data_IF_977261067733
#
_entry.id   IF_977261067733
#
_cell.length_a   1.000
_cell.length_b   1.000
_cell.length_c   1.000
_cell.angle_alpha   90.00
_cell.angle_beta   90.00
_cell.angle_gamma   90.00
#
_symmetry.space_group_name_H-M   'P 1'
#
loop_
_entity.id
_entity.type
_entity.pdbx_description
1 polymer ?
#
# COMPACT_ATOMS: atom_id res chain seq x y z
N UNK A 1 16.56 22.25 -7.43
CA UNK A 1 16.21 23.18 -6.44
C UNK A 1 16.08 23.38 -4.99
N UNK A 2 16.40 24.76 -4.58
CA UNK A 2 16.30 24.45 -2.98
C UNK A 2 15.14 24.11 -2.45
N UNK A 3 15.12 23.29 -1.63
CA UNK A 3 14.08 23.39 -0.59
C UNK A 3 13.82 24.30 0.79
N UNK A 4 12.30 25.01 0.82
CA UNK A 4 11.95 25.94 2.01
C UNK A 4 12.48 25.41 3.23
N UNK A 5 12.58 26.24 3.83
CA UNK A 5 13.43 26.17 5.21
C UNK A 5 12.12 25.57 6.22
N UNK A 6 10.72 25.69 6.11
CA UNK A 6 9.51 25.04 6.83
C UNK A 6 8.92 24.19 5.97
N UNK A 7 9.12 22.76 6.38
CA UNK A 7 8.26 21.67 5.47
C UNK A 7 7.30 21.06 6.75
N UNK A 8 5.94 21.32 6.04
CA UNK A 8 5.39 20.56 7.04
C UNK A 8 4.50 19.12 5.91
N UNK A 9 4.55 18.13 6.86
CA UNK A 9 4.39 16.50 6.61
C UNK A 9 3.06 16.09 6.97
N UNK A 10 2.33 15.49 6.05
CA UNK A 10 0.94 15.56 7.12
C UNK A 10 0.87 13.83 6.54
N UNK A 11 0.56 12.98 7.78
CA UNK A 11 0.35 11.49 7.48
C UNK A 11 1.86 11.02 8.01
N UNK A 12 1.82 10.18 9.23
CA UNK A 12 2.56 9.36 9.70
C UNK A 12 2.40 7.68 9.03
N UNK A 13 2.18 7.60 7.82
CA UNK A 13 2.75 5.69 7.43
C UNK A 13 4.22 6.16 6.08
N UNK A 14 4.37 5.05 5.98
CA UNK A 14 5.15 5.10 5.35
C UNK A 14 6.26 6.02 4.61
N UNK A 15 5.23 6.99 3.77
CA UNK A 15 6.15 7.80 2.94
C UNK A 15 5.99 9.00 3.73
N UNK A 16 5.54 9.22 4.68
CA UNK A 16 5.72 10.60 5.79
C UNK A 16 7.03 10.13 6.28
N UNK A 17 6.52 9.09 7.17
CA UNK A 17 8.30 8.79 8.15
C UNK A 17 9.47 8.83 7.31
N UNK A 18 9.53 7.94 6.24
CA UNK A 18 10.60 8.40 5.64
C UNK A 18 11.10 9.76 5.21
N UNK A 19 10.02 10.09 4.53
CA UNK A 19 10.60 11.67 4.05
C UNK A 19 11.18 12.51 5.08
N UNK A 20 10.60 11.92 6.22
CA UNK A 20 10.64 12.93 7.62
C UNK A 20 12.34 13.15 7.85
N UNK A 21 12.56 11.23 7.79
CA UNK A 21 13.79 10.74 8.28
C UNK A 21 15.02 11.04 6.92
N UNK A 22 14.22 11.28 5.72
CA UNK A 22 15.43 12.01 4.66
C UNK A 22 15.66 12.89 4.84
N UNK A 23 14.61 14.08 5.06
CA UNK A 23 14.51 15.41 5.05
C UNK A 23 15.67 15.61 6.23
N UNK A 24 15.42 15.18 7.46
CA UNK A 24 16.12 15.41 8.63
C UNK A 24 17.53 15.09 8.22
N UNK A 25 18.09 14.57 7.21
CA UNK A 25 19.56 14.05 7.10
C UNK A 25 19.54 15.08 6.47
N UNK A 26 19.41 15.11 5.41
CA UNK A 26 20.00 16.22 4.40
C UNK A 26 19.37 17.26 4.72
N UNK A 27 18.47 18.03 5.17
CA UNK A 27 18.08 19.66 5.03
C UNK A 27 18.14 19.62 6.85
N UNK A 28 19.60 19.69 7.03
CA UNK A 28 19.73 19.62 8.50
C UNK A 28 18.87 20.88 9.15
N UNK A 29 18.72 22.01 8.44
CA UNK A 29 18.23 23.32 8.96
C UNK A 29 16.73 23.73 8.49
N UNK A 30 16.16 22.62 8.21
CA UNK A 30 15.01 22.54 7.79
C UNK A 30 14.24 22.44 9.29
N UNK A 31 13.52 23.15 9.81
CA UNK A 31 12.23 23.25 10.48
C UNK A 31 10.83 22.01 9.89
N UNK A 32 11.46 20.80 10.08
CA UNK A 32 10.19 19.95 9.57
C UNK A 32 8.95 19.46 11.03
N UNK A 33 8.10 19.76 10.31
CA UNK A 33 6.77 19.06 11.58
C UNK A 33 5.94 18.02 10.64
N UNK A 34 5.89 17.18 11.91
CA UNK A 34 4.97 15.66 11.26
C UNK A 34 4.02 15.65 11.48
N UNK A 35 2.86 15.44 11.30
CA UNK A 35 1.06 15.08 11.61
C UNK A 35 0.50 14.12 11.56
N UNK A 36 0.36 13.50 12.32
CA UNK A 36 -0.42 12.00 12.41
C UNK A 36 -1.94 12.39 13.07
N UNK A 37 -2.73 12.07 12.57
CA UNK A 37 -4.10 12.05 13.32
C UNK A 37 -4.48 10.75 14.47
N UNK A 38 -3.59 9.75 14.06
CA UNK A 38 -3.96 8.70 15.17
C UNK A 38 -2.95 9.58 16.60
N UNK A 39 -3.08 8.52 17.49
CA UNK A 39 -2.86 9.30 18.94
C UNK A 39 -1.32 8.72 19.16
N UNK A 40 -1.09 7.81 18.15
CA UNK A 40 0.25 6.59 18.29
C UNK A 40 0.73 6.67 16.98
N UNK A 41 1.99 6.13 16.86
CA UNK A 41 2.36 6.09 15.60
C UNK A 41 3.40 4.76 16.49
N UNK A 42 3.20 3.13 15.25
CA UNK A 42 2.54 3.24 14.45
C UNK A 42 0.76 3.08 15.06
N UNK A 43 0.04 4.18 13.34
CA UNK A 43 -1.39 3.96 13.28
C UNK A 43 -1.89 2.60 12.96
N UNK A 44 -2.72 2.38 13.95
CA UNK A 44 -3.73 0.91 13.63
C UNK A 44 -4.70 0.94 12.52
N UNK A 45 -4.90 1.96 11.88
CA UNK A 45 -5.89 1.80 10.68
C UNK A 45 -4.80 2.43 9.29
N UNK A 46 -3.74 2.44 9.68
CA UNK A 46 -3.62 2.81 8.65
C UNK A 46 -2.52 1.54 7.64
N UNK A 47 -2.95 1.51 6.35
CA UNK A 47 -2.17 0.34 5.42
C UNK A 47 -0.24 0.22 5.78
N UNK A 48 0.18 0.85 6.31
CA UNK A 48 1.53 0.60 6.52
C UNK A 48 1.74 -0.08 8.18
N UNK A 49 0.63 -0.07 8.94
CA UNK A 49 0.97 -1.57 9.71
C UNK A 49 0.03 -2.61 9.66
N UNK A 50 0.67 -3.77 9.87
CA UNK A 50 -0.13 -5.15 9.90
C UNK A 50 0.90 -5.89 10.43
N UNK A 51 0.57 -7.15 10.96
CA UNK A 51 1.63 -8.50 11.45
C UNK A 51 2.21 -8.37 10.58
N UNK A 52 2.02 -8.80 9.32
CA UNK A 52 3.31 -8.34 7.84
C UNK A 52 2.71 -8.04 6.30
N UNK A 53 4.11 -7.61 5.41
CA UNK A 53 3.66 -7.48 4.47
C UNK A 53 4.74 -8.01 3.52
N UNK A 54 4.62 -7.91 1.98
CA UNK A 54 5.59 -8.77 1.34
C UNK A 54 6.36 -7.81 0.46
N UNK A 55 7.49 -8.38 0.85
CA UNK A 55 9.07 -7.76 0.18
C UNK A 55 9.85 -8.19 -0.64
N UNK A 56 9.40 -7.44 -2.15
CA UNK A 56 9.75 -8.56 -2.83
C UNK A 56 10.23 -7.68 -4.43
N UNK A 57 10.96 -7.42 -5.52
CA UNK A 57 11.58 -7.06 -6.50
C UNK A 57 10.71 -7.71 -7.47
N UNK A 58 9.76 -8.01 -7.26
CA UNK A 58 9.32 -9.05 -8.11
C UNK A 58 8.26 -8.60 -9.47
N UNK A 59 8.72 -7.62 -10.42
CA UNK A 59 7.47 -6.36 -10.94
C UNK A 59 8.32 -7.21 -12.71
N UNK A 60 6.63 -6.72 -13.29
CA UNK A 60 6.65 -6.47 -14.83
C UNK A 60 7.78 -5.77 -15.26
N UNK A 61 7.49 -4.36 -14.54
CA UNK A 61 8.15 -3.35 -15.03
C UNK A 61 9.65 -3.49 -13.99
N UNK A 62 10.66 -2.62 -14.70
CA UNK A 62 12.21 -3.27 -14.47
C UNK A 62 12.32 -1.79 -13.71
N UNK A 63 11.70 -1.02 -13.86
CA UNK A 63 12.09 0.46 -12.61
C UNK A 63 11.79 0.42 -11.20
N UNK A 64 10.44 -0.42 -11.21
CA UNK A 64 10.33 -1.36 -9.47
C UNK A 64 11.09 -2.66 -9.05
N UNK A 65 11.40 -3.40 -10.02
CA UNK A 65 12.16 -4.38 -10.00
C UNK A 65 13.42 -3.83 -9.34
N UNK A 66 14.20 -3.15 -9.71
CA UNK A 66 15.85 -1.74 -9.01
C UNK A 66 14.78 -1.20 -8.58
N UNK A 67 14.12 -0.68 -7.72
CA UNK A 67 13.77 -0.10 -6.74
C UNK A 67 13.21 -1.00 -5.67
N UNK A 68 12.84 -2.08 -6.28
CA UNK A 68 12.31 -3.48 -4.86
C UNK A 68 14.06 -4.29 -4.63
N UNK A 69 14.97 -4.22 -5.27
CA UNK A 69 16.09 -4.80 -5.36
C UNK A 69 16.96 -3.81 -4.31
N UNK A 70 16.59 -2.63 -4.37
CA UNK A 70 17.66 -1.61 -3.89
C UNK A 70 16.66 -1.30 -2.44
N UNK A 71 16.08 -1.70 -2.10
CA UNK A 71 14.79 -2.18 -0.95
C UNK A 71 15.16 -3.10 -0.08
N UNK A 72 15.27 -4.24 -0.90
CA UNK A 72 15.57 -5.69 -0.02
C UNK A 72 17.17 -5.50 0.07
N UNK A 73 18.24 -4.88 -0.19
CA UNK A 73 19.35 -4.57 -0.05
C UNK A 73 19.21 -3.41 1.34
N UNK A 74 18.93 -2.94 1.29
CA UNK A 74 18.31 -2.12 3.18
C UNK A 74 17.68 -2.98 4.08
N UNK A 75 16.98 -3.80 3.42
CA UNK A 75 16.19 -4.55 4.14
C UNK A 75 17.03 -5.53 5.50
N UNK A 76 18.14 -6.08 4.36
CA UNK A 76 19.15 -7.11 4.62
C UNK A 76 20.50 -6.52 5.40
N UNK A 77 20.71 -5.16 4.94
CA UNK A 77 22.41 -4.86 5.08
C UNK A 77 22.07 -4.06 6.46
N UNK A 78 20.90 -3.91 6.77
CA UNK A 78 20.81 -2.28 7.57
C UNK A 78 19.88 -2.23 9.25
N UNK A 79 19.74 -1.82 10.02
CA UNK A 79 19.32 -1.99 11.29
C UNK A 79 17.17 -2.29 10.67
N UNK A 80 16.86 -1.80 9.53
CA UNK A 80 15.64 -2.15 8.91
C UNK A 80 15.14 -3.44 9.34
N UNK A 81 16.12 -4.47 8.95
CA UNK A 81 15.50 -6.19 8.65
C UNK A 81 16.21 -6.75 9.90
N UNK A 82 16.83 -6.09 11.05
CA UNK A 82 16.99 -6.70 12.41
C UNK A 82 15.75 -6.51 13.03
N UNK A 83 15.82 -7.29 13.99
CA UNK A 83 15.41 -7.93 15.56
C UNK A 83 13.95 -8.69 14.70
N UNK A 84 14.48 -9.41 13.73
CA UNK A 84 13.31 -9.89 13.32
C UNK A 84 12.28 -9.11 12.61
N UNK A 85 12.62 -7.97 12.30
CA UNK A 85 11.48 -7.10 10.84
C UNK A 85 11.35 -7.69 10.09
N UNK A 86 12.71 -8.19 9.18
CA UNK A 86 12.84 -9.03 7.83
C UNK A 86 12.85 -10.37 8.27
N UNK A 87 12.10 -11.28 6.94
CA UNK A 87 12.70 -12.85 7.06
C UNK A 87 12.72 -12.94 5.77
N UNK A 88 13.42 -13.35 4.99
CA UNK A 88 13.47 -13.96 3.48
C UNK A 88 13.85 -15.59 3.34
N UNK A 89 12.51 -15.57 3.39
CA UNK A 89 12.25 -16.99 2.91
C UNK A 89 11.54 -17.25 1.43
N UNK A 90 11.76 -16.03 0.46
CA UNK A 90 11.12 -16.53 -0.67
C UNK A 90 9.75 -15.94 -1.13
N UNK A 91 9.46 -15.76 -1.97
CA UNK A 91 8.45 -15.82 -2.98
C UNK A 91 7.70 -16.51 -3.79
N UNK A 92 6.76 -17.36 -4.05
CA UNK A 92 6.60 -18.32 -4.53
C UNK A 92 5.00 -17.41 -5.59
N UNK A 93 5.36 -17.22 -7.18
CA UNK A 93 4.41 -16.27 -8.05
C UNK A 93 3.90 -17.29 -9.18
N UNK A 94 2.43 -17.37 -8.58
CA UNK A 94 1.90 -18.75 -9.76
C UNK A 94 0.43 -18.05 -10.53
N UNK A 95 0.70 -18.50 -11.67
CA UNK A 95 -0.42 -18.33 -12.69
C UNK A 95 -1.16 -19.17 -12.94
N UNK A 96 -2.35 -19.18 -13.46
CA UNK A 96 -3.13 -20.42 -14.19
C UNK A 96 -2.77 -20.33 -15.68
N UNK A 97 -3.45 -21.41 -16.12
CA UNK A 97 -3.32 -21.82 -17.41
C UNK A 97 -4.28 -21.32 -18.44
N UNK A 98 -5.59 -20.19 -17.61
CA UNK A 98 -6.18 -19.64 -18.73
C UNK A 98 -6.01 -18.42 -18.78
N UNK A 99 -5.57 -17.89 -17.55
CA UNK A 99 -4.92 -16.31 -17.98
C UNK A 99 -3.50 -15.78 -18.62
N UNK A 100 -3.59 -14.97 -20.07
CA UNK A 100 -2.18 -14.62 -20.78
C UNK A 100 -2.18 -13.70 -20.05
N UNK A 101 -2.58 -12.78 -19.81
CA UNK A 101 -2.13 -11.43 -19.04
C UNK A 101 -1.07 -12.23 -17.87
N UNK A 102 -1.81 -12.92 -16.74
CA UNK A 102 -1.20 -13.04 -15.74
C UNK A 102 0.51 -13.77 -15.88
N UNK A 103 0.35 -14.70 -16.93
CA UNK A 103 1.05 -15.71 -17.59
C UNK A 103 2.29 -14.55 -17.92
N UNK A 104 2.00 -13.50 -18.73
CA UNK A 104 2.95 -12.56 -19.89
C UNK A 104 3.49 -11.65 -18.37
N UNK A 105 2.63 -10.91 -17.53
CA UNK A 105 3.20 -10.29 -16.37
C UNK A 105 4.45 -11.11 -15.76
N UNK A 106 4.15 -12.58 -15.26
CA UNK A 106 4.67 -13.76 -13.94
C UNK A 106 6.18 -13.81 -15.15
N UNK A 107 6.31 -13.55 -16.75
CA UNK A 107 7.40 -14.20 -17.27
C UNK A 107 8.16 -12.48 -17.81
N UNK A 108 7.36 -11.85 -17.49
CA UNK A 108 8.51 -10.05 -17.32
C UNK A 108 9.31 -10.36 -16.41
N UNK A 109 8.63 -10.54 -15.39
CA UNK A 109 8.41 -10.55 -13.88
C UNK A 109 9.87 -11.03 -13.27
N UNK A 110 9.84 -12.62 -14.07
CA UNK A 110 10.92 -13.57 -13.65
C UNK A 110 12.02 -13.20 -14.03
N UNK A 111 12.04 -12.36 -15.74
CA UNK A 111 13.08 -12.22 -16.33
C UNK A 111 13.37 -10.95 -15.65
N UNK A 112 13.06 -10.34 -15.34
CA UNK A 112 13.81 -8.68 -14.87
C UNK A 112 14.38 -9.12 -13.04
N UNK A 113 13.82 -9.92 -12.62
CA UNK A 113 14.71 -10.47 -11.50
C UNK A 113 15.71 -11.62 -11.32
N UNK A 114 15.05 -12.19 -12.15
CA UNK A 114 16.60 -13.39 -12.36
C UNK A 114 17.67 -12.63 -12.79
N UNK A 115 17.45 -11.11 -13.79
CA UNK A 115 18.92 -10.71 -14.10
C UNK A 115 19.24 -10.65 -12.99
N UNK A 116 18.50 -9.71 -11.76
CA UNK A 116 19.22 -8.86 -10.44
C UNK A 116 19.73 -10.51 -9.52
N UNK A 117 19.06 -11.10 -9.58
CA UNK A 117 18.96 -12.63 -7.70
C UNK A 117 19.62 -13.41 -8.66
N UNK A 118 20.01 -14.11 -10.10
CA UNK A 118 20.64 -15.01 -10.43
C UNK A 118 20.24 -16.00 -10.12
N UNK A 119 20.56 -17.03 -9.45
CA UNK A 119 20.27 -18.50 -9.10
C UNK A 119 19.46 -18.51 -8.21
N UNK A 120 19.07 -17.35 -7.45
CA UNK A 120 18.06 -17.63 -6.07
C UNK A 120 16.85 -17.12 -7.09
N UNK A 121 16.48 -17.32 -8.03
CA UNK A 121 15.35 -17.42 -9.21
C UNK A 121 14.92 -18.85 -9.61
N UNK A 122 14.03 -19.19 -9.67
CA UNK A 122 14.02 -20.58 -10.09
C UNK A 122 12.65 -20.68 -10.82
N UNK A 123 12.72 -20.87 -12.25
CA UNK A 123 11.39 -21.03 -13.27
C UNK A 123 10.96 -22.55 -12.72
N UNK A 124 9.54 -22.18 -12.74
CA UNK A 124 8.37 -23.67 -12.91
C UNK A 124 7.87 -23.82 -13.74
N UNK A 125 8.31 -24.41 -14.40
CA UNK A 125 6.97 -24.58 -15.75
C UNK A 125 5.64 -25.37 -15.57
N UNK A 126 5.90 -26.57 -14.45
CA UNK A 126 4.25 -26.95 -14.39
C UNK A 126 4.00 -26.90 -12.97
N UNK A 127 2.49 -27.55 -13.06
CA UNK A 127 2.35 -27.71 -11.73
C UNK A 127 2.81 -28.39 -10.58
N UNK A 128 3.60 -29.59 -11.34
CA UNK A 128 3.82 -30.34 -10.43
C UNK A 128 5.47 -29.86 -9.94
N UNK A 129 6.38 -28.68 -10.53
CA UNK A 129 7.52 -28.20 -10.14
C UNK A 129 6.83 -27.06 -8.93
N UNK A 130 5.74 -26.44 -8.98
CA UNK A 130 5.16 -25.77 -8.30
C UNK A 130 4.96 -26.27 -6.58
N UNK A 131 4.26 -27.42 -6.75
CA UNK A 131 4.10 -27.81 -5.60
C UNK A 131 4.81 -28.95 -5.00
N UNK A 132 6.33 -28.65 -5.62
CA UNK A 132 7.23 -28.94 -5.40
C UNK A 132 8.06 -28.49 -4.25
N UNK A 133 7.78 -27.18 -4.73
CA UNK A 133 8.62 -25.55 -3.37
C UNK A 133 7.48 -25.92 -2.55
N UNK A 134 6.56 -26.10 -2.25
CA UNK A 134 5.27 -25.90 -1.23
C UNK A 134 4.26 -26.78 -1.20
N UNK A 135 5.46 -28.29 -0.40
CA UNK A 135 4.07 -29.39 -0.19
C UNK A 135 3.15 -29.38 0.45
N UNK A 136 2.91 -28.60 2.03
CA UNK A 136 1.66 -28.49 2.15
C UNK A 136 0.78 -28.09 1.61
N UNK A 137 0.38 -27.29 0.16
CA UNK A 137 -0.35 -26.68 -0.30
C UNK A 137 -0.83 -27.85 -1.19
N UNK A 138 -2.12 -27.74 -1.58
CA UNK A 138 -3.39 -28.81 -1.67
C UNK A 138 -2.98 -29.00 -3.39
N UNK A 139 -3.19 -30.52 -4.14
CA UNK A 139 -3.14 -30.34 -5.51
C UNK A 139 -4.62 -30.23 -6.50
N UNK A 140 -5.76 -29.37 -5.70
CA UNK A 140 -6.27 -28.81 -6.20
C UNK A 140 -6.04 -27.74 -6.54
N UNK A 141 -4.57 -26.70 -6.46
CA UNK A 141 -4.76 -25.19 -6.48
C UNK A 141 -4.23 -25.51 -8.30
N UNK A 142 -5.34 -24.61 -8.41
CA UNK A 142 -5.25 -24.14 -10.06
C UNK A 142 -4.63 -23.01 -10.43
N UNK A 143 -2.87 -24.19 -10.53
CA UNK A 143 -2.01 -23.43 -11.39
C UNK A 143 -1.60 -24.05 -12.73
N UNK A 144 -0.86 -23.41 -13.72
CA UNK A 144 -0.16 -23.74 -14.63
C UNK A 144 1.07 -23.92 -14.76
N UNK A 145 2.01 -22.71 -14.04
CA UNK A 145 3.46 -22.35 -13.73
C UNK A 145 3.42 -21.67 -12.62
N UNK A 146 4.91 -21.02 -12.35
CA UNK A 146 5.12 -19.71 -12.26
C UNK A 146 6.77 -19.59 -11.49
N UNK A 147 7.43 -19.41 -10.87
CA UNK A 147 8.38 -19.15 -10.35
C UNK A 147 8.61 -19.06 -9.06
N UNK A 148 10.06 -19.55 -8.32
CA UNK A 148 10.19 -18.96 -6.84
C UNK A 148 11.43 -18.21 -6.99
N UNK A 149 11.18 -16.97 -6.05
CA UNK A 149 12.45 -15.81 -5.80
C UNK A 149 12.70 -16.28 -4.43
N UNK A 150 14.15 -16.68 -3.86
CA UNK A 150 14.42 -17.26 -2.69
C UNK A 150 15.01 -15.38 -1.97
N UNK A 151 15.26 -14.53 -3.28
CA UNK A 151 15.76 -13.05 -2.81
C UNK A 151 14.63 -11.94 -2.08
N UNK A 152 13.26 -12.43 -2.38
CA UNK A 152 12.28 -12.23 -1.54
C UNK A 152 11.71 -12.56 -0.18
N UNK A 153 11.08 -11.75 0.22
CA UNK A 153 10.47 -12.40 1.67
C UNK A 153 9.27 -11.60 2.07
N UNK A 154 9.12 -11.39 3.87
CA UNK A 154 8.45 -10.53 4.00
C UNK A 154 8.89 -9.87 5.82
N UNK A 155 8.09 -9.05 6.17
CA UNK A 155 8.30 -8.20 6.93
C UNK A 155 7.53 -7.46 8.35
N UNK A 156 7.62 -7.79 9.31
CA UNK A 156 6.76 -7.09 10.51
C UNK A 156 6.85 -5.79 10.26
N UNK A 157 5.30 -5.48 10.06
CA UNK A 157 5.01 -4.13 9.13
C UNK A 157 4.75 -3.00 10.04
N UNK A 158 4.00 -3.79 11.39
CA UNK A 158 3.96 -3.15 12.64
C UNK A 158 5.24 -2.35 13.19
N UNK A 159 6.15 -3.49 13.32
CA UNK A 159 7.65 -3.30 13.90
C UNK A 159 8.23 -2.27 13.73
N UNK A 160 8.24 -2.60 12.15
CA UNK A 160 9.07 -1.31 11.35
C UNK A 160 8.94 -0.09 11.10
N UNK A 161 7.27 0.35 11.03
CA UNK A 161 6.95 1.39 11.11
C UNK A 161 7.29 2.01 12.63
N UNK A 162 6.92 1.32 14.39
CA UNK A 162 7.56 1.46 15.42
C UNK A 162 9.14 2.30 15.29
N UNK A 163 9.60 1.19 14.51
CA UNK A 163 11.65 1.47 14.16
C UNK A 163 11.65 2.68 13.65
N UNK A 164 10.97 3.01 12.23
CA UNK A 164 11.21 4.54 11.84
C UNK A 164 10.72 5.64 12.98
N UNK A 165 9.50 5.17 13.62
CA UNK A 165 9.43 6.51 14.66
C UNK A 165 10.79 6.77 15.56
N UNK A 166 11.54 5.50 16.22
CA UNK A 166 11.93 5.76 16.67
C UNK A 166 13.17 6.54 16.41
N UNK A 167 13.79 5.79 15.47
CA UNK A 167 14.64 6.71 14.39
C UNK A 167 14.43 8.46 14.51
N UNK A 168 13.04 8.82 14.36
CA UNK A 168 12.85 10.13 14.39
C UNK A 168 12.98 10.70 15.71
N UNK A 169 12.84 10.17 16.80
CA UNK A 169 12.83 10.42 18.26
C UNK A 169 14.53 10.35 18.31
N UNK A 170 15.04 9.49 18.45
CA UNK A 170 16.68 9.58 18.98
C UNK A 170 17.30 10.83 17.65
N UNK A 171 16.80 10.72 16.77
CA UNK A 171 17.30 12.27 15.54
C UNK A 171 16.87 13.62 16.54
N UNK A 172 15.86 13.56 17.12
CA UNK A 172 15.16 14.65 17.11
C UNK A 172 14.93 15.85 17.00
N UNK A 173 15.10 16.12 15.79
CA UNK A 173 15.03 17.16 14.78
C UNK A 173 13.08 17.19 14.07
N UNK A 174 12.27 16.43 14.19
CA UNK A 174 11.31 16.13 13.58
C UNK A 174 10.28 16.55 14.83
N UNK A 175 9.36 18.19 14.60
CA UNK A 175 8.48 17.72 15.71
C UNK A 175 7.01 17.21 15.15
N UNK A 176 6.94 15.82 15.90
CA UNK A 176 5.55 15.33 15.73
C UNK A 176 4.40 15.93 16.37
N UNK A 177 3.36 16.39 15.49
CA UNK A 177 2.27 16.69 16.28
C UNK A 177 0.68 15.22 16.07
N UNK A 178 0.25 15.14 16.97
CA UNK A 178 -1.22 14.27 16.72
C UNK A 178 -2.27 15.52 16.73
N UNK A 179 -2.74 15.18 15.42
CA UNK A 179 -3.89 16.25 15.00
C UNK A 179 -4.65 15.58 14.31
N UNK A 180 -6.10 15.82 13.59
CA UNK A 180 -7.24 15.78 12.58
C UNK A 180 -6.72 17.02 11.81
N UNK A 181 -6.10 16.60 10.48
CA UNK A 181 -5.95 17.94 9.49
C UNK A 181 -7.31 17.83 8.86
N UNK A 182 -8.18 19.56 8.46
CA UNK A 182 -9.26 19.22 8.12
C UNK A 182 -9.46 19.83 7.12
N UNK A 183 -8.16 20.66 6.59
CA UNK A 183 -8.28 21.51 4.79
C UNK A 183 -6.78 21.69 4.92
N UNK A 184 -6.40 21.89 3.91
CA UNK A 184 -5.14 23.04 3.11
C UNK A 184 -5.32 24.44 3.16
N UNK A 185 -4.65 25.27 3.57
CA UNK A 185 -4.84 26.45 3.37
C UNK A 185 -4.09 27.09 2.42
N UNK A 186 -5.07 27.91 1.63
CA UNK A 186 -4.28 28.30 0.13
C UNK A 186 -4.10 29.78 0.37
N UNK A 187 -3.26 30.43 -0.03
CA UNK A 187 -2.77 32.16 0.00
C UNK A 187 -3.34 32.37 -1.97
N UNK A 188 -3.93 33.12 -2.20
CA UNK A 188 -4.41 33.65 -3.73
C UNK A 188 -3.67 34.90 -3.59
N UNK A 189 -2.86 34.61 -4.35
CA UNK A 189 -2.16 35.60 -4.80
C UNK A 189 -2.56 36.12 -6.49
N UNK A 190 -3.22 37.70 -6.30
CA UNK A 190 -3.00 37.88 -7.96
C UNK A 190 -2.41 37.86 -9.04
N UNK A 191 -3.24 37.16 -9.98
CA UNK A 191 -2.45 36.60 -11.24
C UNK A 191 -1.02 35.72 -10.76
N UNK A 192 -1.09 35.15 -10.00
CA UNK A 192 -0.30 33.97 -9.51
C UNK A 192 -0.90 32.55 -9.36
N UNK A 193 -0.31 31.10 -9.47
CA UNK A 193 -1.23 29.79 -8.82
C UNK A 193 -1.09 30.53 -7.56
N UNK A 194 -2.69 29.57 -6.85
CA UNK A 194 -2.51 29.66 -5.08
C UNK A 194 -1.65 29.04 -4.69
N UNK A 195 -0.99 29.30 -3.78
CA UNK A 195 0.46 28.97 -2.65
C UNK A 195 -0.69 28.29 -1.81
N UNK A 196 -0.15 26.87 -1.20
CA UNK A 196 -0.60 26.07 -0.15
C UNK A 196 0.85 26.73 1.17
N UNK A 197 0.09 27.11 1.39
CA UNK A 197 0.83 28.00 3.00
C UNK A 197 0.42 27.39 4.52
N UNK A 198 -0.15 26.04 4.63
CA UNK A 198 -0.17 25.36 5.70
C UNK A 198 -1.31 24.24 5.74
N UNK A 199 -1.69 23.88 7.04
CA UNK A 199 -3.15 23.49 7.16
C UNK A 199 -4.26 23.69 8.25
N UNK A 200 -5.29 23.94 8.31
CA UNK A 200 -6.45 23.82 9.34
C UNK A 200 -6.58 22.70 10.17
N UNK A 201 -6.92 22.49 11.51
CA UNK A 201 -7.16 21.10 12.22
C UNK A 201 -8.26 21.63 12.35
N UNK A 202 -8.58 20.13 12.91
CA UNK A 202 -10.12 19.97 13.02
C UNK A 202 -10.59 20.91 14.52
N UNK A 203 -10.04 21.25 15.35
CA UNK A 203 -9.81 22.36 16.42
C UNK A 203 -10.04 23.62 15.95
N UNK A 204 -9.94 24.00 14.39
CA UNK A 204 -9.66 25.48 13.91
C UNK A 204 -8.61 26.08 13.93
N UNK A 205 -7.35 25.51 14.83
CA UNK A 205 -5.86 25.54 14.62
C UNK A 205 -5.31 25.55 13.53
N UNK A 206 -4.19 26.49 13.35
CA UNK A 206 -3.13 26.45 11.86
C UNK A 206 -2.04 26.13 12.17
N UNK A 207 -1.49 25.47 11.42
CA UNK A 207 -0.26 24.92 11.15
C UNK A 207 0.66 25.25 10.06
N UNK A 208 1.10 26.62 10.37
CA UNK A 208 1.64 27.36 8.96
C UNK A 208 3.33 26.90 8.11
N UNK A 209 3.20 26.95 6.77
CA UNK A 209 4.33 25.62 6.36
C UNK A 209 4.71 26.71 4.70
N UNK A 210 6.35 26.49 4.02
CA UNK A 210 6.33 27.03 2.84
C UNK A 210 6.15 25.67 2.23
N UNK A 211 6.01 25.01 2.84
CA UNK A 211 6.07 23.48 1.73
C UNK A 211 5.20 22.73 2.46
N UNK A 212 3.82 21.87 1.91
CA UNK A 212 3.21 21.19 2.66
C UNK A 212 3.12 19.86 1.69
N UNK A 213 3.85 18.65 2.65
CA UNK A 213 3.28 17.27 1.59
C UNK A 213 2.12 16.60 1.91
N UNK A 214 1.61 16.11 1.47
CA UNK A 214 0.48 15.37 1.60
C UNK A 214 1.17 13.58 1.47
N UNK A 215 1.61 12.82 2.81
CA UNK A 215 1.84 11.99 2.72
C UNK A 215 0.18 11.24 3.18
N UNK A 216 -0.80 11.26 2.53
CA UNK A 216 -2.04 10.88 4.01
C UNK A 216 -2.75 9.40 3.62
N UNK A 217 -2.15 8.73 2.08
CA UNK A 217 -2.41 7.33 2.01
C UNK A 217 -4.00 7.76 1.21
N UNK A 218 -4.95 6.82 1.68
CA UNK A 218 -5.94 6.65 0.94
C UNK A 218 -7.18 7.68 1.74
N UNK A 219 -6.39 8.75 2.47
CA UNK A 219 -7.18 10.08 2.94
C UNK A 219 -7.14 11.44 2.49
N UNK A 220 -6.00 11.04 1.26
CA UNK A 220 -5.34 12.16 0.46
C UNK A 220 -6.99 12.67 -0.41
N UNK A 221 -7.76 12.32 -0.80
CA UNK A 221 -9.07 12.69 -1.81
C UNK A 221 -9.97 13.69 -0.95
N UNK A 222 -9.64 14.10 0.46
CA UNK A 222 -10.36 14.46 1.46
C UNK A 222 -9.52 16.20 1.17
N UNK A 223 -8.36 15.92 0.95
CA UNK A 223 -7.16 17.10 0.95
C UNK A 223 -7.45 17.57 -0.28
N UNK A 224 -6.92 17.38 -1.26
CA UNK A 224 -7.01 17.40 -2.94
C UNK A 224 -7.56 16.09 -3.83
N UNK A 225 -8.52 17.20 -4.52
CA UNK A 225 -8.74 16.76 -5.78
C UNK A 225 -8.25 15.82 -6.32
N UNK A 226 -8.21 14.61 -6.46
CA UNK A 226 -7.83 13.12 -7.00
C UNK A 226 -9.04 12.22 -7.80
N UNK A 227 -9.82 13.00 -8.53
CA UNK A 227 -10.91 12.34 -9.08
C UNK A 227 -10.41 12.13 -10.61
N UNK A 228 -10.21 10.86 -11.16
CA UNK A 228 -9.28 10.50 -11.96
C UNK A 228 -7.90 9.72 -12.49
N UNK A 229 -7.42 10.60 -11.14
CA UNK A 229 -6.42 10.31 -10.87
C UNK A 229 -5.70 9.51 -9.56
N UNK A 230 -6.76 9.08 -8.83
CA UNK A 230 -6.16 8.19 -7.80
C UNK A 230 -8.17 7.84 -7.36
N UNK A 231 -8.06 6.61 -6.32
CA UNK A 231 -9.33 6.31 -5.93
C UNK A 231 -8.97 5.46 -4.23
N UNK A 232 -9.44 6.01 -3.24
CA UNK A 232 -9.10 4.89 -2.02
C UNK A 232 -9.94 3.95 -2.90
N UNK A 233 -9.50 2.59 -2.13
CA UNK A 233 -10.38 1.26 -1.78
C UNK A 233 -9.65 0.24 -0.70
N UNK A 234 -10.52 -0.40 -0.49
CA UNK A 234 -10.86 -1.08 1.05
C UNK A 234 -10.55 -2.50 0.29
N UNK A 235 -9.32 -3.28 0.94
CA UNK A 235 -8.76 -4.79 0.42
C UNK A 235 -9.41 -5.71 1.14
N UNK A 236 -9.59 -6.71 1.51
CA UNK A 236 -10.09 -8.10 2.22
C UNK A 236 -8.58 -8.49 2.95
N UNK A 237 -8.60 -8.43 4.23
CA UNK A 237 -7.66 -9.48 4.88
C UNK A 237 -8.32 -9.99 5.97
N UNK A 238 -8.02 -11.61 6.68
CA UNK A 238 -7.94 -12.24 7.49
C UNK A 238 -6.94 -12.91 8.11
N UNK A 239 -7.40 -13.42 9.47
CA UNK A 239 -6.14 -13.94 10.27
C UNK A 239 -6.96 -15.26 11.23
N UNK A 240 -5.84 -16.13 11.11
CA UNK A 240 -6.49 -17.63 11.54
C UNK A 240 -5.17 -17.92 12.54
N UNK A 241 -5.56 -18.17 13.72
CA UNK A 241 -4.55 -19.19 14.95
C UNK A 241 -4.73 -20.37 14.42
N UNK A 242 -3.37 -20.55 14.98
CA UNK A 242 -2.82 -21.73 14.58
C UNK A 242 -1.56 -22.36 15.69
N UNK A 243 -1.74 -23.43 15.82
CA UNK A 243 -1.14 -24.23 16.94
C UNK A 243 1.06 -24.48 17.00
N UNK A 244 1.70 -24.32 17.43
CA UNK A 244 2.85 -24.37 17.32
C UNK A 244 3.69 -25.16 16.17
N UNK A 245 2.78 -26.35 16.20
CA UNK A 245 3.21 -27.59 15.16
C UNK A 245 2.81 -26.85 13.71
N UNK A 246 2.00 -26.56 13.73
CA UNK A 246 1.46 -25.56 12.15
C UNK A 246 2.55 -24.32 11.85
N UNK A 247 3.05 -23.02 12.95
CA UNK A 247 3.90 -22.65 12.72
C UNK A 247 5.14 -23.15 12.24
N UNK A 248 5.52 -24.38 12.68
CA UNK A 248 6.92 -24.87 12.28
C UNK A 248 7.17 -25.54 10.97
N UNK A 249 5.32 -25.70 11.06
CA UNK A 249 5.55 -26.39 9.27
C UNK A 249 5.42 -25.53 8.46
N UNK A 250 4.94 -24.34 8.63
CA UNK A 250 4.88 -23.12 7.36
C UNK A 250 5.43 -21.88 7.76
N UNK A 251 5.90 -21.27 8.91
CA UNK A 251 7.09 -20.23 8.73
C UNK A 251 8.02 -19.81 8.06
N UNK A 252 9.00 -21.32 7.31
CA UNK A 252 10.07 -20.99 6.42
C UNK A 252 9.42 -21.36 4.86
N UNK A 253 8.42 -21.71 4.76
CA UNK A 253 7.82 -21.56 3.55
C UNK A 253 7.99 -20.41 2.74
N UNK A 254 7.99 -20.28 1.51
CA UNK A 254 6.99 -19.06 0.59
C UNK A 254 6.27 -18.40 1.09
N UNK A 255 6.33 -17.21 0.37
CA UNK A 255 5.11 -16.34 0.69
C UNK A 255 4.37 -17.09 -0.74
N UNK A 256 2.96 -16.82 -0.74
CA UNK A 256 2.80 -17.74 -2.03
C UNK A 256 1.56 -16.19 -2.94
N UNK A 257 1.97 -15.97 -3.53
CA UNK A 257 1.67 -14.58 -4.48
C UNK A 257 0.36 -15.17 -5.81
N UNK A 258 -0.99 -15.36 -5.63
CA UNK A 258 -1.48 -16.48 -6.69
C UNK A 258 -2.49 -15.32 -7.51
N UNK A 259 -1.57 -15.24 -9.04
CA UNK A 259 -2.47 -14.22 -9.88
C UNK A 259 -3.33 -14.52 -10.45
N UNK A 260 -4.27 -15.90 -9.97
CA UNK A 260 -5.18 -16.58 -10.73
C UNK A 260 -6.62 -15.51 -9.82
N UNK A 261 -6.01 -15.67 -8.66
CA UNK A 261 -6.86 -15.27 -7.63
C UNK A 261 -7.02 -13.96 -6.35
N UNK A 262 -5.53 -13.25 -7.15
CA UNK A 262 -5.42 -11.98 -6.41
C UNK A 262 -5.35 -12.65 -4.57
N UNK A 263 -4.88 -14.14 -4.28
CA UNK A 263 -4.81 -14.27 -2.95
C UNK A 263 -3.00 -14.47 -2.54
N UNK A 264 -3.23 -14.08 -1.31
CA UNK A 264 -1.39 -14.38 -1.00
C UNK A 264 -1.77 -14.42 0.21
N UNK A 265 -0.33 -15.66 0.60
CA UNK A 265 -0.74 -15.94 2.16
C UNK A 265 0.90 -15.84 2.27
N UNK A 266 0.64 -15.00 3.43
CA UNK A 266 1.88 -14.67 4.34
C UNK A 266 2.53 -15.88 5.40
N UNK A 267 3.68 -16.36 5.57
CA UNK A 267 3.87 -17.19 6.18
C UNK A 267 3.32 -16.72 7.67
N UNK A 268 3.31 -17.80 8.99
CA UNK A 268 2.59 -17.13 9.93
C UNK A 268 3.80 -16.94 10.86
N UNK A 269 3.84 -15.79 11.70
CA UNK A 269 4.38 -15.15 13.02
C UNK A 269 3.50 -15.21 14.11
N UNK A 270 3.88 -15.63 14.95
CA UNK A 270 3.27 -15.79 16.95
C UNK A 270 1.81 -16.81 16.68
N UNK A 271 1.90 -17.08 15.58
CA UNK A 271 1.10 -18.09 15.58
C UNK A 271 -0.38 -17.44 14.79
N UNK A 272 0.04 -16.68 13.80
CA UNK A 272 -0.99 -16.15 13.28
C UNK A 272 -0.76 -15.88 11.80
N UNK A 273 -1.73 -16.91 11.49
CA UNK A 273 -1.56 -17.62 9.62
C UNK A 273 -2.39 -15.75 8.95
N UNK A 274 -1.99 -15.23 8.47
CA UNK A 274 -2.96 -14.40 7.42
C UNK A 274 -2.58 -15.04 6.28
N UNK A 275 -4.25 -14.43 5.87
CA UNK A 275 -4.46 -14.06 4.09
C UNK A 275 -5.35 -13.00 3.85
N UNK A 276 -4.92 -12.64 2.38
CA UNK A 276 -4.88 -11.28 2.10
C UNK A 276 -5.58 -11.40 0.64
N UNK A 277 -6.08 -10.86 0.20
CA UNK A 277 -6.65 -10.36 -1.62
C UNK A 277 -6.15 -8.97 -1.72
N UNK A 278 -5.84 -9.23 -2.94
CA UNK A 278 -5.41 -8.36 -3.92
C UNK A 278 -6.31 -8.24 -5.17
N UNK A 279 -7.81 -7.58 -5.03
CA UNK A 279 -9.07 -7.37 -6.00
C UNK A 279 -8.71 -5.76 -6.23
N UNK A 280 -10.28 -5.69 -7.36
CA UNK A 280 -10.07 -3.89 -7.33
C UNK A 280 -10.74 -3.47 -5.93
N UNK A 281 -10.84 -4.43 -4.88
CA UNK A 281 -11.27 -3.48 -3.64
C UNK A 281 -12.27 -3.23 -3.24
N UNK A 282 -13.16 -2.17 -2.40
CA UNK A 282 -14.70 -1.94 -1.74
C UNK A 282 -14.49 -0.21 -1.67
N UNK A 283 -14.91 0.40 -2.43
CA UNK A 283 -14.99 1.67 -2.74
C UNK A 283 -15.70 1.94 -1.26
N UNK A 284 -15.75 3.70 -0.73
CA UNK A 284 -16.82 3.65 0.08
C UNK A 284 -17.07 5.48 -0.12
N UNK A 285 -17.68 5.52 -1.09
CA UNK A 285 -18.27 6.92 -1.44
C UNK A 285 -18.54 7.84 -0.31
N UNK A 286 -18.12 8.68 -0.62
CA UNK A 286 -18.47 10.06 0.96
C UNK A 286 -18.47 11.31 -0.06
N UNK A 287 -19.73 12.19 0.02
CA UNK A 287 -19.67 13.85 -0.27
C UNK A 287 -18.90 14.89 0.68
N UNK A 288 -17.64 15.42 0.32
CA UNK A 288 -16.71 16.36 1.01
C UNK A 288 -17.14 17.12 0.16
N UNK A 289 -16.46 18.62 0.45
CA UNK A 289 -16.16 19.80 -0.09
C UNK A 289 -15.10 20.06 -1.18
N UNK A 290 -15.05 20.31 -2.21
CA UNK A 290 -13.60 20.53 -2.93
C UNK A 290 -12.62 21.48 -2.34
N UNK A 291 -11.73 20.71 -2.63
CA UNK A 291 -10.38 21.34 -1.78
C UNK A 291 -10.05 22.54 -2.19
N UNK A 292 -9.39 23.18 -1.83
CA UNK A 292 -9.57 25.07 -2.63
C UNK A 292 -10.60 25.57 -3.32
N UNK A 293 -11.89 25.32 -3.02
CA UNK A 293 -13.08 26.31 -3.25
C UNK A 293 -13.98 26.58 -2.40
N UNK A 294 -13.77 25.86 -0.68
CA UNK A 294 -15.04 26.16 0.37
C UNK A 294 -15.70 27.28 0.44
N UNK A 295 -15.60 28.84 -0.22
CA UNK A 295 -16.03 29.61 -0.60
C UNK A 295 -16.99 29.81 -1.80
N UNK A 296 -17.24 28.51 -2.49
CA UNK A 296 -18.23 28.32 -3.88
C UNK A 296 -19.21 27.08 -3.06
N UNK A 297 -19.29 26.82 -1.90
CA UNK A 297 -19.77 25.16 -1.38
C UNK A 297 -19.97 24.28 -2.42
N UNK A 298 -18.88 24.55 -3.16
CA UNK A 298 -19.04 22.65 -4.20
C UNK A 298 -18.52 21.77 -3.63
N UNK A 299 -19.02 20.75 -3.71
CA UNK A 299 -18.69 19.20 -3.18
C UNK A 299 -18.85 18.67 -4.55
N UNK A 300 -17.90 17.07 -4.35
CA UNK A 300 -17.49 16.56 -4.78
C UNK A 300 -17.77 14.87 -3.92
N UNK A 301 -17.85 13.89 -4.80
CA UNK A 301 -17.91 12.25 -4.23
C UNK A 301 -16.64 11.50 -4.46
N UNK A 302 -15.96 11.18 -3.24
CA UNK A 302 -14.63 10.77 -3.35
C UNK A 302 -14.61 9.28 -2.97
N UNK A 303 -14.04 8.45 -2.67
CA UNK A 303 -13.95 7.22 -1.75
C UNK A 303 -12.99 7.30 -0.41
N UNK A 304 -13.52 7.56 0.71
CA UNK A 304 -12.44 7.60 1.80
C UNK A 304 -12.47 6.52 2.93
N UNK A 305 -11.71 5.98 3.45
CA UNK A 305 -11.37 4.98 5.04
C UNK A 305 -12.79 4.64 5.49
N UNK A 306 -13.06 4.08 6.10
CA UNK A 306 -13.89 3.22 7.36
C UNK A 306 -13.31 2.61 8.00
N UNK A 307 -13.38 2.65 9.17
CA UNK A 307 -12.28 2.24 9.91
C UNK A 307 -13.25 0.82 10.96
N UNK A 308 -12.79 -0.41 11.34
CA UNK A 308 -13.47 -1.26 12.45
C UNK A 308 -14.53 -1.87 11.59
N UNK A 309 -14.53 -1.84 10.11
CA UNK A 309 -15.65 -2.94 9.36
C UNK A 309 -15.12 -4.21 9.05
N UNK A 310 -15.66 -5.14 9.32
CA UNK A 310 -15.32 -6.26 8.98
C UNK A 310 -15.30 -6.73 7.89
N UNK A 311 -14.69 -8.06 6.96
CA UNK A 311 -14.88 -8.44 5.53
C UNK A 311 -16.23 -8.70 5.24
N UNK A 312 -16.30 -7.86 4.03
CA UNK A 312 -17.61 -8.32 3.45
C UNK A 312 -18.06 -10.09 3.24
N UNK A 313 -19.11 -10.91 3.51
CA UNK A 313 -19.37 -11.96 3.47
C UNK A 313 -18.34 -12.75 1.93
N UNK A 314 -18.81 -11.97 0.85
CA UNK A 314 -18.09 -12.35 -0.48
C UNK A 314 -16.31 -12.57 -0.18
N UNK A 315 -16.09 -11.54 0.11
CA UNK A 315 -14.16 -11.65 0.56
C UNK A 315 -13.78 -12.76 1.56
N UNK A 316 -14.99 -13.25 2.89
CA UNK A 316 -14.63 -14.47 3.26
C UNK A 316 -14.57 -15.57 2.65
N UNK A 317 -15.90 -15.60 1.47
CA UNK A 317 -16.07 -16.74 0.88
C UNK A 317 -14.84 -16.99 0.10
N UNK A 318 -14.30 -15.87 -0.60
CA UNK A 318 -13.56 -15.76 -1.73
C UNK A 318 -11.96 -16.68 -0.34
N UNK A 319 -11.73 -16.27 0.86
CA UNK A 319 -10.83 -16.47 1.21
C UNK A 319 -10.94 -18.24 1.66
N UNK A 320 -12.10 -19.04 1.54
CA UNK A 320 -12.51 -20.17 1.66
C UNK A 320 -12.14 -21.17 0.49
N UNK A 321 -12.81 -20.17 -0.49
CA UNK A 321 -12.28 -21.19 -1.74
C UNK A 321 -10.87 -21.20 -1.54
N UNK A 322 -9.76 -20.08 -1.00
CA UNK A 322 -8.46 -19.65 -1.64
C UNK A 322 -7.92 -21.19 -0.94
N UNK A 323 -8.14 -21.10 0.19
CA UNK A 323 -7.94 -22.18 1.48
C UNK A 323 -7.83 -23.38 1.04
N UNK A 324 -9.11 -23.70 0.60
CA UNK A 324 -9.74 -25.31 0.03
C UNK A 324 -8.38 -25.48 -1.24
N UNK A 325 -8.03 -24.71 -1.69
CA UNK A 325 -6.83 -24.79 -3.00
C UNK A 325 -5.20 -24.88 -2.12
N UNK A 326 -5.50 -24.13 -1.45
CA UNK A 326 -4.04 -23.73 -0.56
C UNK A 326 -3.65 -24.30 0.28
N UNK A 327 -4.97 -24.82 1.22
CA UNK A 327 -4.29 -24.72 2.68
C UNK A 327 -5.40 -25.54 3.39
N UNK A 328 -5.87 -26.76 2.46
CA UNK A 328 -7.51 -27.54 2.80
C UNK A 328 -7.79 -27.89 4.57
N UNK A 329 -6.28 -27.87 5.03
CA UNK A 329 -6.55 -28.04 6.38
C UNK A 329 -7.36 -26.99 7.58
N UNK A 330 -7.33 -26.01 6.66
CA UNK A 330 -7.91 -24.43 8.12
C UNK A 330 -9.11 -23.97 6.79
N UNK A 331 -9.48 -24.81 5.99
CA UNK A 331 -11.33 -24.38 5.19
C UNK A 331 -11.99 -24.08 6.21
N UNK A 332 -11.99 -25.19 6.90
CA UNK A 332 -13.71 -24.54 8.31
C UNK A 332 -12.72 -23.89 9.31
N UNK A 333 -11.92 -23.82 9.49
CA UNK A 333 -11.02 -22.91 10.95
C UNK A 333 -11.53 -21.55 11.02
N UNK A 334 -12.48 -20.78 12.33
CA UNK A 334 -12.52 -19.15 12.49
C UNK A 334 -11.85 -18.57 11.76
N UNK A 335 -12.00 -17.61 11.46
CA UNK A 335 -11.15 -16.37 11.22
C UNK A 335 -10.97 -15.87 12.63
N UNK A 336 -9.77 -16.04 13.45
CA UNK A 336 -9.91 -15.15 14.51
C UNK A 336 -9.77 -13.25 15.02
N UNK A 337 -9.62 -12.62 13.12
CA UNK A 337 -10.02 -11.17 13.21
C UNK A 337 -10.09 -11.30 11.76
N UNK A 338 -10.93 -10.20 11.12
CA UNK A 338 -10.86 -10.16 9.76
C UNK A 338 -10.97 -8.12 9.60
N UNK A 339 -10.11 -7.67 8.87
CA UNK A 339 -10.71 -6.14 8.51
C UNK A 339 -10.28 -5.84 6.91
N UNK A 340 -10.93 -4.43 6.66
CA UNK A 340 -10.54 -3.76 5.90
C UNK A 340 -9.61 -2.87 5.60
N UNK A 341 -8.59 -3.24 4.31
CA UNK A 341 -7.17 -2.48 4.82
C UNK A 341 -6.95 -1.46 3.33
N UNK A 342 -6.96 -0.32 3.48
CA UNK A 342 -7.18 0.80 2.68
C UNK A 342 -5.99 1.42 2.45
N UNK A 343 -5.87 1.28 0.41
CA UNK A 343 -4.88 2.17 0.53
C UNK A 343 -5.64 3.19 -1.08
N UNK A 344 -4.38 3.50 -1.70
CA UNK A 344 -4.88 4.46 -2.78
C UNK A 344 -4.34 3.61 -4.11
N UNK A 345 -5.18 3.59 -5.14
CA UNK A 345 -5.18 2.86 -6.46
C UNK A 345 -4.84 4.52 -7.39
N UNK A 346 -3.69 4.08 -8.46
CA UNK A 346 -4.07 4.75 -9.26
C UNK A 346 -4.15 4.21 -10.82
N UNK A 347 -4.86 4.82 -11.70
CA UNK A 347 -5.02 4.03 -13.33
C UNK A 347 -3.62 2.68 -13.36
N UNK A 348 -2.55 3.06 -13.13
CA UNK A 348 -1.51 2.27 -13.72
C UNK A 348 -1.16 1.04 -12.62
N UNK A 349 -1.36 1.41 -11.40
CA UNK A 349 -0.66 1.34 -9.86
C UNK A 349 0.51 2.13 -9.59
N UNK A 350 1.13 2.75 -10.19
CA UNK A 350 2.27 3.76 -10.02
C UNK A 350 2.13 4.99 -8.69
N UNK A 351 3.08 5.41 -8.38
CA UNK A 351 2.77 6.35 -7.34
C UNK A 351 2.78 7.82 -7.96
N UNK A 352 1.99 8.52 -6.62
CA UNK A 352 1.93 9.94 -6.88
C UNK A 352 2.85 10.73 -6.24
N UNK A 353 4.14 10.87 -6.68
CA UNK A 353 5.90 11.65 -5.87
C UNK A 353 5.74 12.53 -6.81
N UNK A 354 4.98 14.01 -6.48
CA UNK A 354 5.18 15.41 -7.61
C UNK A 354 4.73 16.23 -6.75
N UNK A 355 5.14 17.49 -7.07
CA UNK A 355 4.25 18.72 -6.87
C UNK A 355 3.05 18.95 -7.64
N UNK A 356 2.19 19.74 -6.79
CA UNK A 356 0.63 19.61 -7.08
C UNK A 356 0.87 20.52 -9.20
N UNK A 357 0.24 20.56 -9.96
CA UNK A 357 0.35 21.44 -11.13
C UNK A 357 -0.02 22.88 -10.59
N UNK A 358 -1.41 22.66 -9.84
CA UNK A 358 -2.07 23.87 -9.43
C UNK A 358 -2.20 24.56 -8.25
N UNK A 359 -1.02 24.20 -7.51
CA UNK A 359 -1.09 24.75 -6.31
C UNK A 359 0.46 24.72 -6.09
N UNK A 360 1.01 26.38 -5.50
CA UNK A 360 2.48 26.12 -5.42
C UNK A 360 2.85 25.81 -3.50
N UNK A 361 3.98 25.25 -3.60
CA UNK A 361 4.15 24.70 -2.19
C UNK A 361 3.46 23.41 -1.61
N UNK A 362 2.39 22.71 -2.49
CA UNK A 362 2.05 21.39 -2.39
C UNK A 362 3.25 20.38 -3.24
N UNK A 363 3.49 19.33 -2.04
CA UNK A 363 3.87 18.31 -2.76
C UNK A 363 2.99 17.39 -2.41
N UNK A 364 2.72 15.99 -3.17
CA UNK A 364 2.16 14.77 -2.84
C UNK A 364 3.22 14.05 -2.92
N UNK A 365 2.82 13.10 -1.86
CA UNK A 365 3.42 11.75 -1.65
C UNK A 365 2.17 10.26 -1.65
N UNK A 366 1.50 9.91 -2.34
CA UNK A 366 0.42 8.99 -2.21
C UNK A 366 0.71 7.96 -3.46
N UNK A 367 -0.73 7.31 -3.32
CA UNK A 367 -1.05 6.25 -4.52
C UNK A 367 -0.22 5.10 -4.45
N UNK A 368 -0.46 4.73 -3.27
CA UNK A 368 0.71 3.86 -3.00
C UNK A 368 0.03 2.20 -3.46
N UNK A 369 -0.71 2.17 -3.76
CA UNK A 369 -1.56 1.01 -5.02
C UNK A 369 -1.86 -0.20 -4.37
N UNK A 370 -1.45 -0.56 -3.08
CA UNK A 370 -1.23 -1.62 -2.21
C UNK A 370 0.23 -2.33 -2.30
N UNK A 371 1.03 -0.99 -2.87
CA UNK A 371 2.06 -1.89 -3.18
C UNK A 371 3.88 -1.34 -2.12
N UNK A 372 3.33 -0.26 -2.33
CA UNK A 372 4.53 0.67 -1.84
C UNK A 372 5.34 0.54 0.15
N UNK A 373 4.78 -0.39 0.55
CA UNK A 373 5.60 -0.44 1.86
C UNK A 373 6.81 -1.34 1.76
N UNK A 374 7.19 -2.22 1.07
CA UNK A 374 8.25 -3.18 0.56
C UNK A 374 9.80 -1.67 0.22
N UNK A 375 9.25 -0.57 -0.08
CA UNK A 375 10.17 0.65 -0.24
C UNK A 375 10.61 1.32 0.77
N UNK A 376 9.99 0.53 2.14
CA UNK A 376 9.76 1.88 3.04
C UNK A 376 11.57 2.15 3.43
N UNK A 377 12.29 1.26 3.95
CA UNK A 377 14.09 1.63 3.87
C UNK A 377 14.56 2.61 2.64
N UNK A 378 13.79 3.25 1.46
CA UNK A 378 14.36 3.60 0.71
C UNK A 378 13.75 5.09 -0.09
N UNK A 379 12.22 4.73 -0.37
CA UNK A 379 10.92 5.17 -0.41
C UNK A 379 10.98 6.98 0.18
N UNK A 380 11.10 7.44 0.87
CA UNK A 380 12.09 8.61 1.56
C UNK A 380 12.76 9.47 0.52
N UNK A 381 13.38 8.81 -0.11
CA UNK A 381 15.14 9.12 -0.85
C UNK A 381 14.60 9.62 -1.63
N UNK A 382 13.88 8.77 -2.02
CA UNK A 382 13.16 8.91 -3.50
C UNK A 382 11.90 10.38 -3.14
N UNK A 383 11.15 10.23 -2.62
CA UNK A 383 10.53 11.43 -2.14
C UNK A 383 10.89 12.77 -2.37
N UNK A 384 12.07 12.83 -1.47
CA UNK A 384 13.33 13.96 -1.17
C UNK A 384 13.80 14.26 -2.86
N UNK A 385 14.32 13.41 -3.71
CA UNK A 385 15.07 13.17 -4.76
C UNK A 385 14.36 13.91 -5.79
N UNK A 386 12.69 13.62 -5.68
CA UNK A 386 11.36 14.62 -6.68
C UNK A 386 10.95 15.37 -6.20
N UNK A 387 11.18 16.30 -4.98
CA UNK A 387 11.02 17.67 -4.29
C UNK A 387 12.13 18.36 -4.69
N UNK A 388 13.74 17.95 -5.08
CA UNK A 388 14.46 18.69 -5.32
C UNK A 388 15.24 18.71 -6.85
N UNK A 389 14.47 17.41 -7.52
CA UNK A 389 14.37 17.74 -9.08
C UNK A 389 15.63 16.29 -9.63
N UNK A 390 15.62 15.57 -8.65
CA UNK A 390 16.97 14.81 -8.78
C UNK A 390 16.50 13.35 -9.04
N UNK A 391 15.07 12.75 -8.83
CA UNK A 391 14.42 11.94 -9.18
C UNK A 391 15.07 11.09 -10.54
N UNK A 392 15.26 9.79 -10.20
CA UNK A 392 15.96 9.44 -11.87
C UNK A 392 14.63 9.13 -12.58
N UNK A 393 15.12 9.29 -14.21
CA UNK A 393 14.35 9.24 -15.14
C UNK A 393 13.21 8.91 -15.45
N UNK A 394 13.45 7.25 -15.06
CA UNK A 394 12.20 6.08 -14.73
C UNK A 394 11.16 6.25 -14.07
N UNK A 395 11.68 6.61 -12.83
CA UNK A 395 10.75 6.53 -11.82
C UNK A 395 9.77 8.14 -11.64
N UNK A 396 10.42 8.99 -12.33
CA UNK A 396 9.66 10.91 -12.52
C UNK A 396 8.72 10.38 -13.52
N UNK A 397 9.04 9.54 -14.68
CA UNK A 397 7.94 9.38 -15.54
C UNK A 397 6.80 8.67 -15.13
N UNK A 398 7.13 7.59 -14.53
CA UNK A 398 6.12 6.84 -13.43
C UNK A 398 5.00 7.72 -12.29
N UNK A 399 5.85 8.19 -11.99
CA UNK A 399 5.31 9.26 -10.63
C UNK A 399 5.11 10.50 -11.10
N UNK A 400 4.70 10.76 -11.74
CA UNK A 400 4.57 12.42 -12.59
C UNK A 400 2.90 12.58 -12.33
N UNK A 401 2.19 13.69 -12.33
CA UNK A 401 0.94 14.27 -12.14
C UNK A 401 0.31 13.61 -13.54
N UNK A 402 -0.74 12.59 -13.75
CA UNK A 402 -1.06 12.39 -14.69
C UNK A 402 -2.41 13.41 -15.01
N UNK A 403 -1.90 13.70 -16.39
CA UNK A 403 -2.89 14.83 -17.76
C UNK A 403 -4.04 14.73 -17.51
N UNK A 404 -4.49 13.39 -17.35
CA UNK A 404 -5.93 12.99 -17.38
C UNK A 404 -6.82 13.95 -16.78
N UNK A 405 -7.73 14.26 -18.25
CA UNK A 405 -8.84 14.90 -17.61
C UNK A 405 -9.61 14.68 -16.86
N UNK A 406 -9.82 15.81 -15.49
CA UNK A 406 -10.75 15.48 -14.30
C UNK A 406 -12.05 15.33 -14.88
N UNK A 407 -12.52 13.94 -14.90
CA UNK A 407 -13.81 13.63 -14.60
C UNK A 407 -15.52 13.87 -13.84
N UNK A 408 -16.02 14.21 -14.45
CA UNK A 408 -16.99 14.88 -13.68
C UNK A 408 -17.14 14.09 -12.19
N UNK A 409 -17.30 12.76 -11.93
CA UNK A 409 -17.21 11.78 -11.41
C UNK A 409 -15.99 10.70 -11.21
N UNK A 410 -15.14 9.80 -10.17
CA UNK A 410 -14.70 8.81 -9.63
C UNK A 410 -15.12 7.59 -10.85
N UNK A 411 -16.13 7.32 -10.75
CA UNK A 411 -16.89 6.32 -11.65
C UNK A 411 -16.31 6.46 -13.42
N UNK A 412 -15.83 7.30 -13.73
CA UNK A 412 -15.54 7.20 -15.23
C UNK A 412 -14.54 6.86 -15.93
N UNK A 413 -13.41 6.79 -14.58
CA UNK A 413 -12.29 6.31 -15.31
C UNK A 413 -12.03 4.56 -14.51
N UNK A 414 -11.77 3.57 -15.35
CA UNK A 414 -11.41 2.16 -14.59
C UNK A 414 -10.04 2.10 -13.99
N UNK A 415 -9.73 1.26 -13.36
CA UNK A 415 -8.55 1.68 -12.44
C UNK A 415 -7.98 0.12 -12.60
N UNK A 416 -7.54 -0.61 -13.96
CA UNK A 416 -6.80 -1.64 -13.93
C UNK A 416 -5.41 -1.88 -13.19
N UNK A 417 -4.89 -0.55 -12.62
CA UNK A 417 -3.62 -1.15 -12.26
C UNK A 417 -2.38 -1.58 -12.95
N UNK A 418 -1.67 -2.69 -12.14
CA UNK A 418 -0.72 -3.45 -13.56
C UNK A 418 -1.38 -4.59 -13.32
N UNK A 419 -2.43 -4.57 -13.69
CA UNK A 419 -3.16 -6.30 -14.54
C UNK A 419 -3.06 -7.45 -13.17
N UNK A 420 -2.62 -7.22 -12.07
CA UNK A 420 -2.49 -8.04 -11.03
C UNK A 420 -4.48 -8.15 -10.51
N UNK A 421 -5.19 -7.34 -10.40
CA UNK A 421 -5.69 -7.45 -9.88
C UNK A 421 -7.43 -8.30 -9.68
N UNK A 422 -7.53 -9.41 -9.06
CA UNK A 422 -8.39 -9.82 -8.86
C UNK A 422 -10.27 -9.38 -8.58
N UNK A 423 -11.35 -10.28 -9.19
CA UNK A 423 -12.75 -10.00 -8.59
C UNK A 423 -13.85 -8.90 -8.81
N UNK A 424 -14.74 -8.66 -8.54
CA UNK A 424 -15.78 -7.71 -8.92
C UNK A 424 -15.11 -6.54 -9.11
N UNK A 425 -15.59 -5.95 -10.31
CA UNK A 425 -15.25 -4.20 -10.02
C UNK A 425 -16.29 -3.77 -9.32
N UNK A 426 -16.57 -2.38 -9.33
CA UNK A 426 -17.28 -1.34 -8.29
C UNK A 426 -17.90 -1.50 -7.19
N UNK A 427 -17.39 -2.51 -6.51
CA UNK A 427 -17.73 -2.74 -4.97
C UNK A 427 -18.05 -1.71 -4.08
N UNK A 428 -19.11 -1.79 -4.11
CA UNK A 428 -19.54 -0.53 -2.87
C UNK A 428 -19.72 -1.40 -1.29
N UNK A 429 -18.80 -1.17 -0.30
CA UNK A 429 -18.49 -1.44 0.83
C UNK A 429 -19.99 -1.66 1.43
N UNK A 430 -20.56 -0.92 1.66
CA UNK A 430 -22.20 -0.40 2.32
C UNK A 430 -22.96 -1.29 1.97
N UNK A 431 -22.89 -1.51 0.52
CA UNK A 431 -23.63 -2.58 -0.25
C UNK A 431 -23.58 -3.98 -0.11
N UNK A 432 -22.12 -4.53 -0.07
CA UNK A 432 -21.77 -6.33 0.20
C UNK A 432 -21.67 -6.17 1.87
N UNK A 433 -21.36 -5.08 2.75
CA UNK A 433 -21.85 -5.16 4.22
C UNK A 433 -23.65 -5.53 4.63
N UNK A 434 -24.40 -4.65 3.68
CA UNK A 434 -25.96 -4.87 3.65
C UNK A 434 -26.11 -6.49 3.03
N UNK A 435 -25.84 -7.04 1.87
CA UNK A 435 -25.94 -8.32 1.57
C UNK A 435 -25.81 -9.77 2.42
N UNK A 436 -24.36 -9.35 3.30
CA UNK A 436 -23.66 -10.43 4.26
C UNK A 436 -24.67 -10.36 5.36
N UNK A 437 -25.17 -9.00 5.90
CA UNK A 437 -26.06 -9.24 6.94
C UNK A 437 -27.42 -9.64 6.58
N UNK A 438 -27.83 -9.66 5.39
CA UNK A 438 -29.46 -10.27 4.84
C UNK A 438 -28.64 -12.23 4.77
N UNK A 439 -27.61 -12.16 4.40
CA UNK A 439 -27.15 -13.82 4.13
C UNK A 439 -27.40 -14.69 5.94
N UNK A 440 -26.84 -13.88 6.76
CA UNK A 440 -26.63 -14.52 8.09
C UNK A 440 -28.44 -14.14 8.88
N UNK A 441 -29.25 -13.61 8.45
CA UNK A 441 -30.30 -13.65 9.00
C UNK A 441 -31.29 -14.84 8.20
N UNK A 442 -31.14 -14.91 6.80
CA UNK A 442 -31.80 -16.63 6.41
C UNK A 442 -31.41 -17.34 6.53
N UNK A 443 -29.73 -17.56 7.17
CA UNK A 443 -29.55 -19.04 7.91
C UNK A 443 -29.61 -19.62 9.31
N UNK A 444 -30.56 -17.78 10.23
CA UNK A 444 -31.07 -18.74 11.26
C UNK A 444 -32.57 -18.79 11.28
N UNK A 445 -32.87 -18.83 10.39
CA UNK A 445 -34.52 -19.09 10.42
C UNK A 445 -34.61 -20.55 9.40
#
# INVERSE_FOLDING_TARGET
>A
MALPSKILIVGGGIFGLSTAISLSKRHPNAQITLIESAPTIPNPHGSSVDTSRIVRADYANSAYSKLGAAAIQKWRSTPWGEEGRYTQNGLLLVYPGDSASAKEYARKSYANVREIEGDNVVFLPTKKDVLGVVPPYGETLDVAGGYVNWGSGWSDAEASVAFAKKLLDEEGKVVLRHADVKRVLFDELKDKKPRAIGVELEDASNVLADLVVLATGAWTPRLVDLRGKAVATGQAIAYIKISDAEQRELENLPTILNFATGIFIIPPRDNLLKIARHAYGYRNPVTVPVPGTVQSGETMQVSLPENGVPVPLEGEEAFRVALRQLLPRFVDRPFADTRICWYTDTPNGDFIVSYHPAYEGLFLATGGSGHAYKFFPVIGDKVVDAMEGKLEPELRELWEWTTMTTPSSETEIMFDGDGSRSGARDSILKDELAKSRKATRGSVL
#
